data_IF_317548738048
#
_entry.id   IF_317548738048
#
_cell.length_a   1.000
_cell.length_b   1.000
_cell.length_c   1.000
_cell.angle_alpha   90.00
_cell.angle_beta   90.00
_cell.angle_gamma   90.00
#
_symmetry.space_group_name_H-M   'P 1'
#
loop_
_entity.id
_entity.type
_entity.pdbx_description
1 polymer ?
#
# COMPACT_ATOMS: atom_id res chain seq x y z
N UNK A 1 19.58 20.00 -12.05
CA UNK A 1 19.89 18.94 -12.32
C UNK A 1 19.86 18.37 -14.30
N UNK A 2 20.30 18.12 -15.03
CA UNK A 2 19.66 18.05 -16.42
C UNK A 2 19.21 16.37 -16.45
N UNK A 3 18.25 16.82 -17.70
CA UNK A 3 17.60 15.22 -17.75
C UNK A 3 18.77 14.41 -19.38
N UNK A 4 18.90 13.40 -19.49
CA UNK A 4 19.49 12.47 -20.30
C UNK A 4 18.57 12.73 -21.53
N UNK A 5 19.04 12.62 -23.14
CA UNK A 5 18.34 12.69 -23.97
C UNK A 5 17.88 11.61 -24.28
N UNK A 6 16.67 11.49 -24.76
CA UNK A 6 15.70 10.53 -25.31
C UNK A 6 15.27 9.99 -26.67
N UNK A 7 15.70 8.67 -26.76
CA UNK A 7 15.48 8.28 -28.03
C UNK A 7 14.18 7.21 -28.03
N UNK A 8 13.31 7.17 -29.29
CA UNK A 8 12.65 6.13 -29.65
C UNK A 8 13.20 5.13 -30.89
N UNK A 9 13.21 3.80 -30.33
CA UNK A 9 13.35 2.82 -31.74
C UNK A 9 12.20 2.86 -32.71
N UNK A 10 12.42 2.83 -34.19
CA UNK A 10 11.52 2.35 -35.00
C UNK A 10 10.80 1.25 -34.90
N UNK A 11 9.52 1.49 -35.66
CA UNK A 11 8.90 -0.23 -35.75
C UNK A 11 9.57 -1.36 -36.12
N UNK A 12 10.86 -1.14 -36.87
CA UNK A 12 11.42 -2.42 -37.15
C UNK A 12 12.93 -2.75 -36.05
N UNK A 13 12.97 -1.70 -35.44
CA UNK A 13 13.91 -1.48 -34.51
C UNK A 13 15.66 -1.30 -34.81
N UNK A 14 15.45 -0.99 -36.08
CA UNK A 14 16.80 -0.73 -36.86
C UNK A 14 17.02 0.57 -36.62
N UNK A 15 16.37 1.57 -36.71
CA UNK A 15 17.00 3.23 -36.59
C UNK A 15 16.55 3.64 -35.02
N UNK A 16 17.58 4.48 -34.63
CA UNK A 16 16.45 5.36 -33.10
C UNK A 16 16.39 6.89 -33.85
N UNK A 17 15.93 7.45 -32.89
CA UNK A 17 15.49 8.72 -33.08
C UNK A 17 15.27 9.69 -32.20
N UNK A 18 15.49 10.94 -32.00
CA UNK A 18 15.77 11.52 -30.86
C UNK A 18 13.75 11.61 -30.06
N UNK A 19 13.31 11.97 -29.31
CA UNK A 19 12.01 11.74 -28.52
C UNK A 19 12.01 12.32 -27.50
N UNK A 20 11.07 13.10 -27.03
CA UNK A 20 10.62 13.66 -25.25
C UNK A 20 9.92 12.35 -24.89
N UNK A 21 9.41 11.25 -25.59
CA UNK A 21 9.05 9.70 -24.63
C UNK A 21 9.43 8.69 -25.38
N UNK A 22 11.07 8.89 -25.39
CA UNK A 22 12.07 7.59 -25.89
C UNK A 22 12.30 6.76 -24.40
N UNK A 23 11.98 5.48 -24.61
CA UNK A 23 13.07 4.92 -23.33
C UNK A 23 14.36 4.31 -23.66
N UNK A 24 14.78 4.42 -24.71
CA UNK A 24 16.47 4.79 -25.10
C UNK A 24 17.24 6.02 -24.21
N UNK A 25 18.10 6.05 -23.19
CA UNK A 25 18.53 7.26 -22.64
C UNK A 25 20.19 7.01 -22.95
N UNK A 26 20.19 8.62 -23.14
CA UNK A 26 21.80 8.53 -23.87
C UNK A 26 22.27 9.84 -22.92
N UNK A 27 23.17 9.72 -22.65
CA UNK A 27 24.00 10.65 -22.38
C UNK A 27 25.07 11.76 -23.45
N UNK A 28 25.07 12.66 -23.14
CA UNK A 28 25.45 13.60 -24.41
C UNK A 28 26.92 13.05 -24.57
N UNK A 29 28.14 13.05 -23.57
CA UNK A 29 29.17 12.13 -23.87
C UNK A 29 29.65 11.15 -23.90
N UNK A 30 28.97 10.26 -23.06
CA UNK A 30 29.47 8.79 -22.48
C UNK A 30 28.76 7.83 -23.41
N UNK A 31 27.41 8.20 -24.37
CA UNK A 31 26.88 7.49 -24.82
C UNK A 31 25.37 6.86 -23.94
N UNK A 32 25.37 5.29 -24.90
CA UNK A 32 23.79 4.94 -23.87
C UNK A 32 23.84 4.40 -22.29
N UNK A 33 22.80 5.13 -21.79
CA UNK A 33 23.16 4.99 -20.47
C UNK A 33 22.05 3.96 -19.83
N UNK A 34 20.80 3.83 -20.62
CA UNK A 34 20.08 2.76 -20.09
C UNK A 34 18.62 2.59 -21.14
N UNK A 35 18.62 1.11 -21.36
CA UNK A 35 17.68 0.77 -22.90
C UNK A 35 16.61 0.17 -21.92
N UNK A 36 15.26 1.43 -21.58
CA UNK A 36 14.23 0.64 -20.91
C UNK A 36 13.61 -0.54 -21.74
N UNK A 37 13.20 -0.34 -23.12
CA UNK A 37 13.06 -1.11 -24.20
C UNK A 37 13.78 -2.82 -23.79
N UNK A 38 14.66 -3.01 -23.74
CA UNK A 38 15.25 -4.47 -23.34
C UNK A 38 14.68 -4.49 -22.37
N UNK A 39 14.81 -4.15 -21.18
CA UNK A 39 13.76 -4.39 -19.70
C UNK A 39 12.97 -4.67 -19.63
N UNK A 40 12.25 -4.65 -20.85
CA UNK A 40 10.60 -4.48 -20.64
C UNK A 40 9.97 -3.82 -19.75
N UNK A 41 10.53 -2.53 -20.24
CA UNK A 41 10.28 -1.65 -18.78
C UNK A 41 8.54 -0.75 -19.19
N UNK A 42 7.56 -1.20 -18.27
CA UNK A 42 6.38 -0.49 -18.61
C UNK A 42 5.76 -0.32 -17.04
N UNK A 43 5.31 0.79 -17.20
CA UNK A 43 4.13 1.16 -16.39
C UNK A 43 2.85 0.48 -16.18
N UNK A 44 2.27 -0.21 -15.17
CA UNK A 44 1.10 -1.38 -14.89
C UNK A 44 0.63 -0.63 -14.16
N UNK A 45 0.32 0.83 -13.59
CA UNK A 45 -0.57 1.80 -13.28
C UNK A 45 -0.56 2.72 -12.31
N UNK A 46 -1.27 3.46 -12.41
CA UNK A 46 -1.21 4.84 -11.62
C UNK A 46 -2.28 4.92 -10.73
N UNK A 47 -2.19 5.07 -9.34
CA UNK A 47 -3.36 4.85 -8.31
C UNK A 47 -3.18 5.70 -7.20
N UNK A 48 -4.52 6.15 -6.55
CA UNK A 48 -4.61 6.81 -4.98
C UNK A 48 -4.72 5.74 -3.89
N UNK A 49 -3.86 5.44 -3.74
CA UNK A 49 -3.36 4.08 -2.94
C UNK A 49 -4.12 4.19 -1.08
N UNK A 50 -4.05 5.80 -0.77
CA UNK A 50 -4.80 5.85 0.71
C UNK A 50 -5.07 7.11 0.42
N UNK A 51 -6.32 7.50 1.48
CA UNK A 51 -7.00 8.29 2.18
C UNK A 51 -7.20 8.23 3.14
N UNK A 52 -6.72 9.22 3.59
CA UNK A 52 -6.93 9.31 5.08
C UNK A 52 -7.57 11.15 5.44
N UNK A 53 -9.48 10.73 5.36
CA UNK A 53 -9.86 12.01 5.54
C UNK A 53 -10.11 12.38 7.30
N UNK A 54 -9.50 13.41 7.86
CA UNK A 54 -9.80 14.08 9.27
C UNK A 54 -11.03 14.96 9.08
N UNK A 55 -12.28 14.85 9.94
CA UNK A 55 -12.82 15.67 10.66
C UNK A 55 -13.00 16.20 11.92
N UNK A 56 -13.13 17.56 12.01
CA UNK A 56 -12.74 18.88 12.88
C UNK A 56 -14.00 18.35 13.72
N UNK A 57 -14.81 18.59 15.08
CA UNK A 57 -15.88 18.57 15.40
C UNK A 57 -15.68 18.04 17.22
N UNK A 58 -16.76 18.13 17.77
CA UNK A 58 -16.93 17.69 19.28
C UNK A 58 -17.81 16.08 18.92
N UNK A 59 -17.16 15.45 19.80
CA UNK A 59 -17.96 14.05 19.73
C UNK A 59 -19.93 13.81 19.89
N UNK A 60 -19.85 13.18 19.43
CA UNK A 60 -21.23 12.67 19.22
C UNK A 60 -21.20 11.60 20.99
N UNK A 61 -21.78 12.14 22.03
CA UNK A 61 -21.68 11.60 22.99
C UNK A 61 -22.50 10.36 23.16
N UNK A 62 -23.54 10.33 22.60
CA UNK A 62 -24.83 9.34 22.56
C UNK A 62 -23.72 8.30 21.85
N UNK A 63 -23.38 8.38 20.62
CA UNK A 63 -22.74 7.27 19.55
C UNK A 63 -21.50 6.87 20.50
N UNK A 64 -20.80 7.81 21.46
CA UNK A 64 -19.49 7.37 21.97
C UNK A 64 -19.79 6.17 23.41
N UNK A 65 -20.92 6.28 23.93
CA UNK A 65 -21.18 5.75 25.12
C UNK A 65 -21.97 4.37 24.46
N UNK A 66 -22.92 4.79 23.11
CA UNK A 66 -23.02 2.95 22.60
C UNK A 66 -22.12 2.06 22.26
N UNK A 67 -20.87 2.92 21.80
CA UNK A 67 -19.53 2.09 21.62
C UNK A 67 -18.62 1.28 22.72
N UNK A 68 -19.03 2.31 23.65
CA UNK A 68 -18.11 2.32 24.88
C UNK A 68 -18.84 1.36 25.49
N UNK A 69 -20.52 1.03 25.68
CA UNK A 69 -21.07 -0.01 26.16
C UNK A 69 -20.96 -1.50 25.11
N UNK A 70 -20.58 -1.05 23.93
CA UNK A 70 -20.83 -2.01 23.28
C UNK A 70 -19.58 -3.00 23.21
N UNK A 71 -17.97 -2.35 23.73
CA UNK A 71 -17.38 -3.06 23.99
C UNK A 71 -16.33 -3.84 25.32
N UNK A 72 -17.54 -2.74 26.30
CA UNK A 72 -17.52 -3.76 27.69
C UNK A 72 -18.66 -4.69 28.08
N UNK A 73 -19.79 -4.81 27.07
CA UNK A 73 -20.27 -6.06 26.94
C UNK A 73 -19.77 -6.93 25.91
N UNK A 74 -18.50 -6.83 25.44
CA UNK A 74 -17.22 -7.71 24.78
C UNK A 74 -18.34 -8.37 23.65
N UNK A 75 -18.78 -7.29 23.35
CA UNK A 75 -19.51 -7.20 21.29
C UNK A 75 -18.33 -6.89 20.55
N UNK A 76 -18.35 -7.78 19.39
CA UNK A 76 -17.35 -7.57 18.77
C UNK A 76 -17.99 -7.01 16.98
N UNK A 77 -19.67 -6.91 17.08
CA UNK A 77 -19.45 -6.28 16.05
C UNK A 77 -21.00 -5.42 16.76
N UNK A 78 -20.42 -4.04 16.09
CA UNK A 78 -21.79 -3.07 16.03
C UNK A 78 -21.95 -2.23 14.53
N UNK A 79 -23.37 -2.44 14.78
CA UNK A 79 -24.41 -2.40 13.74
C UNK A 79 -24.33 -0.25 13.59
N UNK A 80 -23.66 0.23 12.10
CA UNK A 80 -23.90 1.64 11.95
C UNK A 80 -23.49 1.43 10.74
N UNK A 81 -24.61 2.95 10.42
CA UNK A 81 -25.30 3.13 9.33
C UNK A 81 -25.61 1.54 7.95
N UNK A 82 -26.79 1.08 8.91
CA UNK A 82 -26.83 -0.29 8.48
C UNK A 82 -26.05 -1.34 7.85
N UNK A 83 -24.61 -1.17 8.59
CA UNK A 83 -23.72 -2.06 7.99
C UNK A 83 -23.17 -2.46 9.46
N UNK A 84 -22.46 -3.64 9.19
CA UNK A 84 -21.65 -4.20 10.46
C UNK A 84 -19.95 -4.03 10.34
N UNK A 85 -19.77 -3.21 11.42
CA UNK A 85 -18.62 -2.98 12.16
C UNK A 85 -17.74 -3.73 13.18
N UNK A 86 -16.45 -4.34 12.53
CA UNK A 86 -15.81 -4.59 14.13
C UNK A 86 -15.24 -3.86 15.03
N UNK A 87 -15.73 -3.73 16.13
CA UNK A 87 -15.58 -2.51 17.29
C UNK A 87 -14.49 -2.95 18.18
N UNK A 88 -13.90 -2.28 18.44
CA UNK A 88 -12.42 -2.54 19.15
C UNK A 88 -11.51 -1.10 19.92
N UNK A 89 -10.87 -1.18 20.73
CA UNK A 89 -9.76 -0.16 21.33
C UNK A 89 -8.61 -0.26 20.07
N UNK A 90 -8.23 1.05 20.09
CA UNK A 90 -7.17 1.43 19.26
C UNK A 90 -5.82 1.19 20.24
N UNK A 91 -4.90 1.33 19.34
CA UNK A 91 -3.43 1.91 20.07
C UNK A 91 -3.17 3.11 20.43
N UNK A 92 -2.58 3.59 21.23
CA UNK A 92 -2.04 5.31 21.29
C UNK A 92 -1.15 5.81 19.89
N UNK A 93 -0.50 5.06 18.87
CA UNK A 93 -0.05 4.60 18.08
C UNK A 93 -0.82 5.30 17.09
N UNK A 94 -2.13 5.05 17.03
CA UNK A 94 -3.19 5.65 16.03
C UNK A 94 -3.64 7.00 16.64
N UNK A 95 -3.39 7.05 17.48
CA UNK A 95 -3.76 8.43 18.12
C UNK A 95 -5.43 8.59 18.90
N UNK A 96 -5.87 7.71 18.69
CA UNK A 96 -7.61 7.43 18.83
C UNK A 96 -7.44 6.21 19.68
N UNK A 97 -8.77 6.66 20.66
CA UNK A 97 -8.87 5.31 21.76
C UNK A 97 -9.96 4.15 20.49
N UNK A 98 -10.33 4.65 20.14
CA UNK A 98 -11.54 3.65 19.28
C UNK A 98 -11.60 3.55 17.75
N UNK A 99 -11.98 2.17 17.47
CA UNK A 99 -11.91 2.03 15.91
C UNK A 99 -13.09 1.18 15.61
N UNK A 100 -13.50 1.56 14.48
CA UNK A 100 -14.47 0.68 13.70
C UNK A 100 -14.26 0.29 12.59
N UNK A 101 -13.70 -0.93 11.88
CA UNK A 101 -13.17 -1.27 10.97
C UNK A 101 -14.14 -2.64 10.06
N UNK A 102 -14.00 -2.03 8.70
CA UNK A 102 -14.89 -3.02 7.93
C UNK A 102 -13.96 -3.19 6.75
N UNK A 103 -13.67 -4.73 6.82
CA UNK A 103 -12.65 -4.85 5.67
C UNK A 103 -13.26 -5.33 4.64
N UNK A 104 -14.48 -5.74 4.11
CA UNK A 104 -15.14 -5.85 3.04
C UNK A 104 -15.51 -4.44 2.48
N UNK A 105 -15.75 -3.41 2.91
CA UNK A 105 -16.06 -1.95 2.66
C UNK A 105 -14.45 -1.50 2.39
N UNK A 106 -13.63 -1.82 3.41
CA UNK A 106 -12.43 -1.39 2.68
C UNK A 106 -11.91 0.14 3.50
N UNK A 107 -12.78 -0.08 4.57
CA UNK A 107 -12.53 1.22 5.48
C UNK A 107 -12.74 1.03 7.08
N UNK A 108 -11.52 2.16 7.82
CA UNK A 108 -11.73 2.46 8.94
C UNK A 108 -12.03 3.55 9.59
N UNK A 109 -12.92 3.59 10.84
CA UNK A 109 -13.25 5.11 11.44
C UNK A 109 -12.45 4.78 12.45
N UNK A 110 -11.81 5.72 12.70
CA UNK A 110 -10.96 5.90 14.31
C UNK A 110 -11.62 6.88 14.94
N UNK A 111 -11.73 6.90 15.99
CA UNK A 111 -12.58 8.25 17.02
C UNK A 111 -12.50 8.41 17.66
N UNK A 112 -12.10 9.35 18.52
CA UNK A 112 -12.05 10.26 20.03
C UNK A 112 -10.86 9.92 20.20
N UNK A 113 -9.65 11.36 20.03
CA UNK A 113 -8.79 11.32 19.81
C UNK A 113 -7.95 10.67 21.59
N UNK A 114 -6.70 10.40 22.30
CA UNK A 114 -6.10 10.31 23.00
C UNK A 114 -6.26 11.59 24.06
N UNK A 115 -5.55 12.68 23.31
CA UNK A 115 -5.43 14.00 24.32
C UNK A 115 -6.30 15.04 24.06
N UNK A 116 -7.49 14.73 23.38
CA UNK A 116 -8.57 15.61 23.98
C UNK A 116 -9.62 15.47 24.76
N UNK A 117 -10.35 16.16 25.30
CA UNK A 117 -11.78 15.46 26.01
C UNK A 117 -12.70 15.21 24.71
N UNK A 118 -13.92 14.76 25.16
CA UNK A 118 -15.00 14.04 24.06
C UNK A 118 -15.45 15.10 23.34
N UNK A 119 -15.63 16.54 24.20
CA UNK A 119 -16.34 17.34 25.04
C UNK A 119 -16.37 19.24 23.75
N UNK A 120 -14.94 19.05 23.25
CA UNK A 120 -13.76 19.68 23.01
C UNK A 120 -13.93 19.70 22.00
N UNK A 121 -13.42 21.06 20.54
CA UNK A 121 -13.82 20.55 19.79
C UNK A 121 -12.25 20.35 18.41
N UNK A 122 -11.99 19.24 18.15
CA UNK A 122 -10.79 18.67 17.80
C UNK A 122 -10.88 18.11 16.37
N UNK A 123 -9.72 17.27 16.12
CA UNK A 123 -10.00 16.30 15.00
C UNK A 123 -10.04 15.28 15.74
N UNK A 124 -11.54 14.98 16.46
CA UNK A 124 -12.01 13.44 17.19
C UNK A 124 -11.82 12.56 15.77
N UNK A 125 -12.18 12.68 14.58
CA UNK A 125 -12.73 11.72 13.86
C UNK A 125 -11.41 11.41 12.63
N UNK A 126 -11.20 10.47 12.45
CA UNK A 126 -9.96 10.13 11.23
C UNK A 126 -10.78 9.38 10.64
N UNK A 127 -11.38 8.85 9.47
CA UNK A 127 -11.62 7.71 8.20
C UNK A 127 -10.22 7.29 7.35
N UNK A 128 -10.25 6.01 7.09
CA UNK A 128 -9.05 5.82 6.43
C UNK A 128 -9.77 4.88 5.20
N UNK A 129 -9.38 5.02 4.17
CA UNK A 129 -9.95 4.36 2.63
C UNK A 129 -8.85 3.71 1.95
N UNK A 130 -9.02 2.68 2.00
CA UNK A 130 -8.27 1.76 1.24
C UNK A 130 -8.01 2.39 -0.44
N UNK A 131 -7.52 1.32 -1.55
CA UNK A 131 -7.79 1.61 -2.80
C UNK A 131 -9.06 0.86 -3.15
N UNK A 132 -9.33 -0.24 -2.45
CA UNK A 132 -10.72 -0.76 -3.02
C UNK A 132 -11.64 0.18 -2.60
N UNK A 133 -11.97 0.52 -1.72
CA UNK A 133 -13.13 1.70 -1.48
C UNK A 133 -13.11 2.59 -2.81
N UNK A 134 -12.15 3.35 -3.00
CA UNK A 134 -11.87 4.58 -3.36
C UNK A 134 -12.30 4.00 -5.06
N UNK A 135 -11.44 3.02 -5.23
CA UNK A 135 -11.74 2.72 -7.28
C UNK A 135 -12.99 1.93 -7.70
N UNK A 136 -13.88 2.07 -6.35
CA UNK A 136 -15.06 1.99 -6.25
C UNK A 136 -16.13 3.41 -6.41
N UNK A 137 -15.80 4.03 -6.65
CA UNK A 137 -16.27 5.48 -5.93
C UNK A 137 -15.70 6.43 -6.91
N UNK A 138 -16.97 7.31 -7.46
CA UNK A 138 -16.71 8.55 -7.73
C UNK A 138 -16.13 9.34 -6.67
N UNK A 139 -15.15 10.79 -6.76
CA UNK A 139 -14.88 11.79 -5.58
C UNK A 139 -16.20 11.87 -4.53
N UNK A 140 -16.79 12.46 -5.14
CA UNK A 140 -18.23 13.36 -4.51
C UNK A 140 -18.75 11.72 -3.79
N UNK A 141 -19.38 10.59 -4.22
CA UNK A 141 -19.93 9.33 -3.60
C UNK A 141 -18.84 9.22 -2.77
N UNK A 142 -17.66 9.18 -2.64
CA UNK A 142 -16.28 9.13 -1.60
C UNK A 142 -17.08 10.28 -0.45
N UNK A 143 -16.81 11.26 -0.59
CA UNK A 143 -17.36 12.35 0.25
C UNK A 143 -18.26 12.58 0.58
N UNK A 144 -19.74 12.22 -0.21
CA UNK A 144 -20.66 11.98 0.31
C UNK A 144 -20.90 10.81 1.48
N UNK A 145 -20.32 9.90 1.12
CA UNK A 145 -20.20 8.50 2.28
C UNK A 145 -19.91 8.75 3.66
N UNK A 146 -18.11 9.56 3.40
CA UNK A 146 -17.52 10.11 4.82
C UNK A 146 -18.46 11.33 5.39
N UNK A 147 -19.07 12.34 5.32
CA UNK A 147 -19.77 13.40 5.39
C UNK A 147 -21.10 12.26 6.40
N UNK A 148 -21.03 11.17 6.01
CA UNK A 148 -22.46 10.33 6.55
C UNK A 148 -22.04 10.27 7.88
N UNK A 149 -20.68 9.19 7.83
CA UNK A 149 -19.92 8.39 9.24
C UNK A 149 -19.98 10.51 10.01
N UNK A 150 -19.95 11.25 9.44
CA UNK A 150 -18.85 12.66 10.54
C UNK A 150 -20.13 13.07 11.22
N UNK A 151 -21.30 12.92 10.17
CA UNK A 151 -22.26 13.94 10.65
C UNK A 151 -23.64 12.86 12.14
N UNK A 152 -22.95 11.10 12.00
CA UNK A 152 -23.33 10.39 13.21
C UNK A 152 -22.17 10.71 14.03
N UNK A 153 -21.10 10.50 13.78
CA UNK A 153 -19.75 10.30 15.03
C UNK A 153 -19.87 11.78 15.73
N UNK A 154 -19.78 12.83 15.63
CA UNK A 154 -19.51 14.19 15.86
C UNK A 154 -20.75 15.08 15.62
N UNK A 155 -20.98 16.26 16.08
CA UNK A 155 -21.71 17.50 16.31
C UNK A 155 -20.80 18.42 15.58
N UNK A 156 -21.60 19.07 14.87
CA UNK A 156 -21.01 19.98 13.75
C UNK A 156 -19.72 20.15 12.70
N UNK A 157 -19.70 18.53 12.39
CA UNK A 157 -18.66 18.29 11.65
C UNK A 157 -18.07 19.37 10.50
N UNK A 158 -16.68 19.02 10.54
CA UNK A 158 -15.92 20.04 9.35
C UNK A 158 -14.62 19.25 8.88
N UNK A 159 -14.59 18.89 7.32
CA UNK A 159 -13.92 18.35 6.81
C UNK A 159 -12.72 18.74 7.04
N UNK A 160 -11.27 18.15 7.36
CA UNK A 160 -10.30 18.91 7.44
C UNK A 160 -9.00 18.22 6.87
N UNK A 161 -8.07 18.78 6.26
CA UNK A 161 -7.41 18.05 4.93
C UNK A 161 -6.62 16.73 5.00
N UNK A 162 -6.95 15.69 4.10
CA UNK A 162 -6.68 14.65 4.18
C UNK A 162 -5.57 14.37 4.03
N UNK A 163 -4.97 13.28 4.56
CA UNK A 163 -3.62 12.55 3.63
C UNK A 163 -4.03 11.88 2.84
N UNK A 164 -3.24 11.65 1.59
CA UNK A 164 -3.15 11.26 0.49
C UNK A 164 -1.88 10.40 -0.20
N UNK A 165 -2.09 9.10 -0.18
CA UNK A 165 -1.14 8.33 -0.84
C UNK A 165 -0.95 8.27 -2.39
N UNK A 166 -0.02 8.56 -3.39
CA UNK A 166 -0.39 8.51 -4.58
C UNK A 166 0.71 7.10 -4.87
N UNK A 167 0.72 6.04 -5.55
CA UNK A 167 1.57 5.19 -6.17
C UNK A 167 1.29 5.29 -7.92
N UNK A 168 2.87 4.86 -8.25
CA UNK A 168 2.95 4.35 -9.46
C UNK A 168 3.60 2.94 -9.14
N UNK A 169 3.27 2.19 -10.05
CA UNK A 169 3.52 1.12 -10.27
C UNK A 169 4.18 0.36 -11.93
N UNK A 170 5.21 -0.61 -11.97
CA UNK A 170 6.36 -0.70 -12.45
C UNK A 170 6.82 -1.46 -13.06
N UNK A 171 7.12 -2.53 -14.03
CA UNK A 171 7.44 -3.75 -14.91
C UNK A 171 8.56 -3.29 -14.98
N UNK A 172 9.67 -3.86 -15.23
CA UNK A 172 11.38 -4.05 -16.10
C UNK A 172 12.46 -3.01 -15.64
N UNK A 173 11.69 -2.55 -14.27
CA UNK A 173 12.72 -1.82 -13.41
C UNK A 173 12.85 -2.17 -11.81
N UNK A 174 13.82 -2.26 -11.00
CA UNK A 174 13.98 -2.69 -9.98
C UNK A 174 15.06 -1.65 -9.50
N UNK A 175 14.97 -1.40 -7.80
CA UNK A 175 15.66 -0.60 -6.86
C UNK A 175 17.41 -1.01 -7.21
N UNK A 176 18.39 -0.41 -7.25
CA UNK A 176 19.71 -0.51 -7.28
C UNK A 176 20.12 -0.55 -5.62
N UNK A 177 20.84 -1.30 -5.14
CA UNK A 177 21.36 -1.33 -3.91
C UNK A 177 21.97 -0.28 -3.51
N UNK A 178 22.58 0.83 -4.22
CA UNK A 178 23.11 1.93 -4.50
C UNK A 178 21.81 3.47 -4.22
N UNK A 179 20.69 2.89 -4.18
CA UNK A 179 19.49 3.78 -4.35
C UNK A 179 19.41 5.16 -3.56
N UNK A 180 19.59 4.36 -2.19
CA UNK A 180 19.74 5.13 -1.03
C UNK A 180 20.58 6.27 -1.05
N UNK A 181 21.88 5.84 -1.60
CA UNK A 181 23.13 6.89 -1.45
C UNK A 181 22.67 7.56 -3.39
N UNK A 182 22.23 8.00 -4.13
CA UNK A 182 21.55 8.31 -5.25
C UNK A 182 21.02 9.14 -5.05
N UNK A 183 19.84 8.88 -3.92
CA UNK A 183 18.74 9.44 -3.46
C UNK A 183 18.88 11.05 -2.80
N UNK A 184 18.95 11.85 -3.46
CA UNK A 184 18.64 13.39 -2.87
C UNK A 184 17.61 13.92 -2.14
N UNK A 185 17.20 14.09 -0.74
CA UNK A 185 16.08 14.86 -0.67
C UNK A 185 16.77 15.59 0.70
N UNK A 186 15.65 16.79 0.93
CA UNK A 186 16.02 17.61 2.08
C UNK A 186 15.86 16.70 3.26
N UNK A 187 15.10 15.63 3.86
CA UNK A 187 14.99 14.93 4.93
C UNK A 187 16.59 14.20 5.23
N UNK A 188 17.27 14.27 6.03
CA UNK A 188 18.31 13.28 6.62
C UNK A 188 17.79 11.74 7.01
N UNK A 189 16.35 11.99 7.03
CA UNK A 189 15.64 10.69 7.53
C UNK A 189 15.46 9.43 6.38
N UNK A 190 16.61 8.33 6.30
CA UNK A 190 16.51 7.24 5.41
C UNK A 190 16.30 6.06 5.70
N UNK A 191 15.21 5.08 5.54
CA UNK A 191 15.39 4.26 6.35
C UNK A 191 15.18 3.01 5.42
N UNK A 192 16.11 2.33 5.25
CA UNK A 192 16.51 1.13 4.73
C UNK A 192 15.94 -0.36 5.25
N UNK A 193 15.17 -0.77 5.41
CA UNK A 193 14.74 -1.86 5.99
C UNK A 193 15.76 -3.32 5.08
N UNK A 194 15.98 -4.11 5.99
CA UNK A 194 16.86 -5.51 5.34
C UNK A 194 16.43 -6.40 6.62
N UNK A 195 15.91 -7.45 6.01
CA UNK A 195 15.09 -8.58 7.15
C UNK A 195 13.83 -8.86 7.25
N UNK A 196 13.10 -9.65 7.82
CA UNK A 196 11.87 -9.96 8.11
C UNK A 196 11.97 -9.94 10.26
N UNK A 197 11.14 -8.61 10.54
CA UNK A 197 11.62 -7.84 11.84
C UNK A 197 9.63 -8.27 11.92
N UNK A 198 9.50 -8.90 13.28
CA UNK A 198 8.01 -8.53 13.47
C UNK A 198 7.20 -7.43 13.10
N UNK A 199 6.36 -7.26 12.47
CA UNK A 199 4.92 -6.49 12.60
C UNK A 199 3.64 -6.78 13.21
N UNK A 200 3.44 -5.98 13.86
CA UNK A 200 2.21 -5.47 14.66
C UNK A 200 1.34 -4.87 13.55
N UNK A 201 0.17 -5.62 13.36
CA UNK A 201 -0.84 -5.04 12.10
C UNK A 201 -1.08 -3.37 11.95
N UNK A 202 -0.34 -2.79 11.71
CA UNK A 202 -0.31 -1.07 10.92
C UNK A 202 -0.19 -1.15 9.29
N UNK A 203 -1.70 -0.85 8.73
CA UNK A 203 -1.65 -1.15 7.51
C UNK A 203 -0.64 0.25 6.24
N UNK A 204 0.00 1.30 7.50
CA UNK A 204 1.14 2.32 7.42
C UNK A 204 2.42 1.50 7.04
N UNK A 205 2.55 0.87 7.39
CA UNK A 205 3.95 -0.24 8.28
C UNK A 205 4.62 -1.34 7.37
N UNK A 206 3.15 -1.76 6.72
CA UNK A 206 3.65 -3.17 5.72
C UNK A 206 5.00 -3.15 4.39
N UNK A 207 5.70 -2.03 4.44
CA UNK A 207 6.89 -1.83 3.43
C UNK A 207 7.46 -2.02 4.31
N UNK A 208 7.93 -2.92 5.09
CA UNK A 208 8.93 -2.88 6.40
C UNK A 208 9.53 -4.38 6.46
N UNK A 209 9.25 -5.38 5.74
CA UNK A 209 9.18 -6.57 6.18
C UNK A 209 10.30 -7.47 4.37
N UNK A 210 11.82 -7.20 4.06
CA UNK A 210 12.08 -7.80 3.04
C UNK A 210 13.22 -7.49 2.99
N UNK A 211 13.66 -8.43 1.82
CA UNK A 211 15.06 -8.97 1.93
C UNK A 211 16.06 -7.77 1.04
N UNK A 212 17.20 -7.77 1.32
CA UNK A 212 18.49 -6.68 1.04
C UNK A 212 17.66 -5.78 -0.25
N UNK A 213 17.44 -4.90 0.01
CA UNK A 213 17.20 -3.60 -1.55
C UNK A 213 16.19 -4.11 -2.19
N UNK A 214 14.99 -4.68 -1.27
CA UNK A 214 13.23 -4.78 -1.37
C UNK A 214 12.37 -3.66 -1.50
N UNK A 215 12.99 -2.88 -0.20
CA UNK A 215 12.07 -1.73 0.32
C UNK A 215 13.02 -0.42 0.80
N UNK A 216 12.80 0.81 0.42
CA UNK A 216 13.17 1.89 1.12
C UNK A 216 12.27 3.12 1.15
N UNK A 217 12.66 3.49 2.65
CA UNK A 217 11.62 4.83 2.76
C UNK A 217 12.72 5.86 2.77
N UNK A 218 12.00 7.44 2.58
CA UNK A 218 13.00 9.08 2.57
C UNK A 218 12.05 9.59 2.89
N UNK A 219 12.16 10.41 4.01
CA UNK A 219 11.27 11.33 4.30
C UNK A 219 10.82 10.95 5.76
N UNK A 220 9.55 11.74 6.80
CA UNK A 220 9.49 11.55 7.83
C UNK A 220 7.96 11.29 7.52
N UNK A 221 7.24 10.26 8.19
CA UNK A 221 6.12 9.75 8.28
C UNK A 221 4.61 11.32 8.15
N UNK A 222 5.37 12.47 9.27
CA UNK A 222 4.51 13.26 9.24
C UNK A 222 5.26 14.56 8.24
N UNK A 223 5.47 14.53 7.25
CA UNK A 223 5.58 15.36 6.04
C UNK A 223 5.25 14.82 4.61
N UNK A 224 6.15 15.34 3.63
CA UNK A 224 6.18 13.96 2.15
C UNK A 224 6.91 13.09 2.49
N UNK A 225 6.49 11.72 2.35
CA UNK A 225 7.43 10.49 2.36
C UNK A 225 7.04 10.04 1.18
N UNK A 226 8.47 9.54 0.75
CA UNK A 226 8.85 8.51 -0.36
C UNK A 226 9.12 6.81 -0.06
N UNK A 227 7.88 6.38 -0.68
CA UNK A 227 8.45 4.56 -0.35
C UNK A 227 8.51 4.06 -2.02
N UNK A 228 9.51 3.33 -1.65
CA UNK A 228 9.82 2.77 -3.08
C UNK A 228 9.96 1.35 -2.52
N UNK A 229 9.14 0.14 -3.17
CA UNK A 229 9.36 -1.78 -2.75
C UNK A 229 8.69 -2.35 -3.50
N UNK A 230 9.07 -3.83 -2.96
CA UNK A 230 8.88 -5.00 -4.43
C UNK A 230 7.02 -4.83 -4.06
N UNK A 231 5.94 -4.95 -4.67
CA UNK A 231 4.50 -4.87 -4.53
C UNK A 231 4.44 -6.47 -4.32
N UNK A 232 5.15 -6.77 -5.47
CA UNK A 232 4.32 -8.55 -6.08
C UNK A 232 4.35 -8.94 -4.68
N UNK A 233 5.56 -8.84 -3.99
CA UNK A 233 5.90 -10.04 -2.43
C UNK A 233 5.45 -9.41 -1.63
N UNK A 234 4.70 -7.87 -1.47
CA UNK A 234 3.74 -6.95 -0.96
C UNK A 234 2.55 -7.52 -0.61
N UNK A 235 1.90 -7.46 -1.97
CA UNK A 235 0.48 -7.89 -2.04
C UNK A 235 0.38 -9.69 -1.81
N UNK A 236 1.22 -10.35 -2.06
CA UNK A 236 1.20 -11.85 -1.85
C UNK A 236 1.30 -12.23 -0.08
N UNK A 237 2.47 -11.06 0.47
CA UNK A 237 1.81 -11.38 2.15
C UNK A 237 0.60 -10.82 2.59
N UNK A 238 0.47 -9.94 1.81
CA UNK A 238 -1.30 -9.17 2.82
C UNK A 238 -2.30 -10.07 2.36
N UNK A 239 -2.11 -11.34 1.46
CA UNK A 239 -3.18 -11.91 0.37
C UNK A 239 -4.68 -11.26 -0.34
N UNK A 240 -3.55 -10.23 -1.20
CA UNK A 240 -4.13 -9.48 -1.55
C UNK A 240 -3.14 -9.52 -2.99
N UNK A 241 -3.00 -10.04 -3.55
CA UNK A 241 -2.26 -10.64 -5.25
C UNK A 241 -3.02 -10.40 -6.10
N UNK A 242 -3.78 -11.66 -6.12
CA UNK A 242 -5.02 -11.89 -7.01
C UNK A 242 -5.78 -10.56 -6.98
N UNK A 243 -5.82 -9.33 -6.15
CA UNK A 243 -6.74 -7.88 -6.74
C UNK A 243 -5.34 -7.08 -7.45
N UNK A 244 -4.38 -7.42 -6.69
CA UNK A 244 -3.69 -6.25 -7.49
C UNK A 244 -3.08 -6.73 -8.85
N UNK A 245 -3.17 -7.75 -9.18
CA UNK A 245 -2.81 -8.84 -10.47
C UNK A 245 -4.03 -7.87 -11.23
N UNK A 246 -5.33 -8.26 -10.94
CA UNK A 246 -5.93 -7.79 -11.94
C UNK A 246 -6.51 -5.99 -11.80
N UNK A 247 -5.66 -5.72 -11.02
CA UNK A 247 -5.55 -4.03 -11.72
C UNK A 247 -4.86 -3.60 -12.70
N UNK A 248 -3.60 -4.53 -11.97
CA UNK A 248 -1.94 -4.37 -13.37
C UNK A 248 -2.28 -5.06 -14.50
N UNK A 249 -3.43 -6.22 -14.63
CA UNK A 249 -3.80 -6.37 -16.20
C UNK A 249 -5.11 -5.50 -16.80
N UNK A 250 -6.09 -4.88 -15.91
CA UNK A 250 -7.00 -3.83 -16.55
C UNK A 250 -6.27 -2.66 -17.20
N UNK A 251 -5.11 -2.37 -16.27
CA UNK A 251 -4.86 -0.90 -16.55
C UNK A 251 -4.15 -1.30 -17.96
N UNK A 252 -3.18 -2.39 -18.05
CA UNK A 252 -2.13 -2.35 -19.49
C UNK A 252 -3.18 -3.20 -20.30
N UNK A 253 -4.40 -3.03 -20.23
CA UNK A 253 -5.34 -3.70 -21.45
C UNK A 253 -5.22 -2.48 -22.67
N UNK A 254 -5.27 -3.63 -24.15
CA UNK A 254 -5.11 -2.78 -25.21
C UNK A 254 -6.43 -3.51 -25.68
N UNK A 255 -7.10 -1.98 -26.71
CA UNK A 255 -8.18 -2.21 -27.62
C UNK A 255 -8.05 -3.74 -28.30
N UNK A 256 -7.20 -4.67 -28.44
CA UNK A 256 -7.51 -6.00 -29.13
C UNK A 256 -7.38 -6.56 -28.05
N UNK A 257 -7.48 -6.96 -26.93
CA UNK A 257 -8.19 -7.67 -25.74
C UNK A 257 -6.61 -8.02 -25.31
N UNK A 258 -5.57 -7.99 -25.58
CA UNK A 258 -4.15 -8.23 -25.33
C UNK A 258 -3.97 -7.18 -23.83
N UNK A 259 -3.10 -7.80 -22.87
CA UNK A 259 -3.01 -7.11 -22.02
C UNK A 259 -1.00 -6.46 -21.56
N UNK A 260 -0.88 -5.58 -21.36
CA UNK A 260 0.80 -5.25 -21.35
C UNK A 260 1.26 -6.22 -20.26
N UNK A 261 0.77 -6.19 -19.11
CA UNK A 261 1.14 -6.50 -17.42
C UNK A 261 1.85 -8.46 -18.06
N UNK A 262 2.93 -8.78 -17.39
CA UNK A 262 3.74 -9.50 -17.43
C UNK A 262 3.46 -10.84 -15.95
N UNK A 263 2.93 -11.75 -16.58
CA UNK A 263 2.46 -12.44 -14.66
C UNK A 263 4.10 -12.87 -14.54
N UNK A 264 4.99 -13.42 -15.01
CA UNK A 264 6.31 -13.89 -14.74
C UNK A 264 6.97 -12.53 -13.97
N UNK A 265 7.08 -11.22 -14.04
CA UNK A 265 7.73 -10.27 -13.78
C UNK A 265 7.76 -9.34 -12.49
N UNK A 266 8.19 -9.41 -11.50
CA UNK A 266 7.68 -8.63 -10.01
C UNK A 266 7.32 -7.07 -10.68
N UNK A 267 6.83 -6.44 -9.82
CA UNK A 267 6.12 -5.40 -10.25
C UNK A 267 6.60 -4.62 -8.59
N UNK A 268 7.40 -3.13 -9.14
CA UNK A 268 7.86 -2.42 -8.62
C UNK A 268 6.77 -0.97 -7.52
N UNK A 269 6.73 -0.98 -6.67
CA UNK A 269 5.82 0.76 -6.64
C UNK A 269 6.87 1.79 -5.88
N UNK A 270 6.22 3.03 -6.35
CA UNK A 270 6.84 3.98 -6.26
C UNK A 270 5.89 4.57 -5.60
N UNK A 271 5.74 4.76 -4.31
CA UNK A 271 4.98 5.58 -3.95
C UNK A 271 5.03 7.22 -2.47
N UNK A 272 4.52 7.85 -3.30
CA UNK A 272 4.34 9.53 -2.06
C UNK A 272 3.28 9.42 -1.36
N UNK A 273 3.63 9.78 0.05
CA UNK A 273 2.86 9.76 1.13
C UNK A 273 2.48 11.02 1.18
N UNK A 274 1.63 11.95 1.39
CA UNK A 274 1.70 13.43 1.86
C UNK A 274 0.32 13.35 3.07
N UNK A 275 1.33 13.91 4.31
CA UNK A 275 0.38 13.80 5.59
C UNK A 275 -0.40 15.15 5.48
N UNK A 276 -1.69 15.46 6.07
CA UNK A 276 -2.34 16.03 6.35
C UNK A 276 -2.15 17.55 7.06
N UNK A 277 -1.17 17.75 7.54
CA UNK A 277 -0.86 18.97 7.71
C UNK A 277 0.55 19.55 6.32
N UNK A 278 1.03 18.80 5.40
CA UNK A 278 1.56 19.02 4.02
C UNK A 278 0.26 19.57 3.23
N UNK A 279 -0.90 18.68 3.01
CA UNK A 279 -1.98 19.11 2.27
C UNK A 279 -2.55 20.65 2.78
N UNK A 280 -2.58 20.70 4.01
CA UNK A 280 -2.92 22.23 4.13
C UNK A 280 -2.31 22.95 4.05
N UNK A 281 -0.67 23.03 3.83
CA UNK A 281 0.29 23.83 3.61
C UNK A 281 0.27 24.07 2.30
N UNK A 282 -0.10 23.23 1.11
CA UNK A 282 -0.49 23.21 -0.20
C UNK A 282 -2.03 23.98 -0.08
N UNK A 283 -2.47 23.46 0.45
CA UNK A 283 -4.25 24.39 0.03
C UNK A 283 -3.82 25.87 0.60
N UNK A 284 -3.13 26.62 1.72
CA UNK A 284 -2.85 28.03 2.02
C UNK A 284 -2.20 28.56 1.35
N UNK A 285 -0.66 27.83 0.90
CA UNK A 285 -0.04 28.66 0.04
C UNK A 285 0.27 28.82 -1.61
N UNK A 286 -0.96 27.50 -1.89
CA UNK A 286 -1.22 27.54 -3.28
C UNK A 286 -1.57 29.19 -3.67
N UNK A 287 -0.61 30.00 -4.44
CA UNK A 287 -1.14 31.41 -5.74
C UNK A 287 -1.72 30.85 -7.09
N UNK A 288 -3.19 31.18 -7.34
CA UNK A 288 -3.17 31.32 -8.21
C UNK A 288 -2.95 32.02 -9.01
N UNK A 289 -2.23 32.19 -10.41
CA UNK A 289 -1.44 33.06 -11.31
C UNK A 289 -2.12 33.94 -11.83
N UNK A 290 -3.36 33.44 -12.31
CA UNK A 290 -3.69 34.72 -13.23
C UNK A 290 -5.39 35.60 -11.78
N UNK A 291 -5.52 35.07 -11.55
CA UNK A 291 -6.68 35.77 -10.46
C UNK A 291 -6.07 36.43 -9.22
N UNK A 292 -4.82 36.09 -8.81
CA UNK A 292 -3.91 36.35 -7.49
C UNK A 292 -4.64 35.84 -6.73
N UNK A 293 -5.25 35.16 -6.42
CA UNK A 293 -6.17 34.58 -5.13
C UNK A 293 -5.52 33.39 -4.52
N UNK A 294 -5.01 33.33 -3.36
CA UNK A 294 -3.98 32.35 -2.85
C UNK A 294 -5.28 31.89 -1.55
N UNK A 295 -4.84 30.76 -1.57
CA UNK A 295 -5.49 29.23 -1.32
C UNK A 295 -6.43 28.25 -2.33
N UNK A 296 -6.49 27.81 -2.32
CA UNK A 296 -7.06 26.39 -2.82
C UNK A 296 -7.80 25.58 -2.05
N UNK A 297 -9.10 25.09 -2.45
CA UNK A 297 -9.82 24.08 -1.44
C UNK A 297 -8.79 22.90 -1.80
N UNK A 298 -8.79 22.17 -0.44
CA UNK A 298 -8.49 20.55 -0.45
C UNK A 298 -8.16 20.13 0.68
N UNK A 299 -9.74 20.33 1.52
CA UNK A 299 -10.39 19.73 2.67
C UNK A 299 -11.11 18.41 2.82
N UNK A 300 -11.40 17.98 1.62
CA UNK A 300 -12.20 16.40 1.11
C UNK A 300 -11.26 15.92 -0.19
N UNK A 301 -11.73 14.82 -0.65
CA UNK A 301 -11.35 14.02 -1.20
C UNK A 301 -11.70 14.66 -2.99
N UNK A 302 -12.62 14.84 -3.61
CA UNK A 302 -13.00 15.40 -4.59
C UNK A 302 -12.04 16.75 -4.55
N UNK A 303 -11.70 17.39 -3.64
CA UNK A 303 -11.24 18.70 -3.57
C UNK A 303 -9.61 18.48 -3.84
N UNK A 304 -8.87 17.20 -3.39
CA UNK A 304 -7.38 17.51 -3.26
C UNK A 304 -7.37 16.37 -4.80
N UNK A 305 -8.51 15.57 -5.29
CA UNK A 305 -7.83 14.49 -6.52
C UNK A 305 -7.52 15.78 -7.69
N UNK A 306 -8.42 17.17 -7.58
CA UNK A 306 -7.99 18.21 -8.50
C UNK A 306 -6.37 18.59 -8.63
N UNK A 307 -5.69 18.20 -7.58
CA UNK A 307 -4.20 18.88 -7.55
C UNK A 307 -3.19 17.64 -7.50
N UNK A 308 -3.88 16.41 -7.80
CA UNK A 308 -2.91 15.33 -7.66
C UNK A 308 -1.39 15.11 -8.57
N UNK A 309 -1.76 15.71 -9.57
CA UNK A 309 -0.79 15.48 -10.75
C UNK A 309 0.43 16.79 -10.03
N UNK A 310 0.00 18.25 -9.65
CA UNK A 310 0.89 19.05 -9.34
C UNK A 310 1.81 18.15 -8.03
N UNK A 311 0.81 17.37 -7.04
CA UNK A 311 1.45 16.90 -5.79
C UNK A 311 2.70 15.73 -6.13
N UNK A 312 2.47 14.93 -6.86
CA UNK A 312 3.26 13.90 -7.70
C UNK A 312 4.63 14.59 -8.05
N UNK A 313 4.27 15.92 -8.99
CA UNK A 313 5.54 16.36 -9.81
C UNK A 313 6.40 17.41 -8.25
N UNK A 314 5.42 17.79 -7.65
CA UNK A 314 6.25 18.27 -6.48
C UNK A 314 6.92 16.87 -5.43
N UNK A 315 6.23 15.74 -5.33
CA UNK A 315 7.07 14.76 -4.46
C UNK A 315 8.70 14.53 -5.83
N UNK A 316 8.50 13.89 -6.46
CA UNK A 316 9.87 13.30 -7.25
C UNK A 316 10.27 14.82 -7.33
N UNK A 317 10.41 15.94 -7.08
CA UNK A 317 11.32 17.02 -7.17
C UNK A 317 11.71 17.37 -5.62
N UNK A 318 10.81 16.82 -4.68
CA UNK A 318 11.70 16.92 -3.47
C UNK A 318 12.47 15.62 -3.12
N UNK A 319 12.33 14.77 -3.52
CA UNK A 319 13.12 13.38 -3.37
C UNK A 319 13.57 13.12 -5.08
N UNK A 320 15.04 13.32 -5.30
CA UNK A 320 15.50 13.58 -6.54
C UNK A 320 16.44 12.07 -6.37
N UNK A 321 16.05 11.28 -7.50
CA UNK A 321 17.24 10.06 -8.40
C UNK A 321 18.27 10.43 -8.72
N UNK A 322 19.48 10.80 -9.03
CA UNK A 322 20.76 10.99 -9.49
C UNK A 322 21.03 10.06 -10.16
N UNK A 323 21.12 9.85 -11.57
CA UNK A 323 22.30 9.16 -12.57
C UNK A 323 23.53 9.55 -12.10
N UNK A 324 23.78 10.76 -12.08
CA UNK A 324 25.10 11.11 -11.65
C UNK A 324 25.11 12.69 -11.24
N UNK A 325 26.65 13.04 -10.96
CA UNK A 325 25.67 14.77 -10.08
C UNK A 325 25.10 15.79 -11.22
N UNK A 326 25.34 15.35 -11.98
CA UNK A 326 24.91 16.60 -13.36
C UNK A 326 23.59 15.68 -13.88
N UNK A 327 22.97 14.85 -14.00
CA UNK A 327 21.94 14.25 -14.69
C UNK A 327 21.06 13.22 -13.78
N UNK A 328 19.78 13.60 -13.57
CA UNK A 328 18.82 12.71 -13.22
C UNK A 328 18.85 11.27 -13.85
N UNK A 329 18.04 10.35 -13.20
CA UNK A 329 17.82 8.84 -13.24
C UNK A 329 16.66 8.83 -14.23
N UNK A 330 17.01 8.12 -15.23
CA UNK A 330 16.26 7.60 -16.04
C UNK A 330 14.67 7.02 -15.85
N UNK A 331 14.56 6.43 -15.07
CA UNK A 331 13.24 5.95 -14.35
C UNK A 331 12.43 7.19 -13.70
N UNK A 332 12.96 8.46 -12.94
CA UNK A 332 13.34 9.21 -12.73
C UNK A 332 12.78 10.43 -13.39
N UNK A 333 12.99 10.56 -14.78
CA UNK A 333 12.36 11.37 -15.55
C UNK A 333 11.21 10.76 -16.05
N UNK A 334 10.87 9.51 -16.56
CA UNK A 334 9.29 9.04 -16.98
C UNK A 334 8.37 9.50 -15.65
N UNK A 335 9.11 8.86 -14.44
CA UNK A 335 8.14 9.27 -13.47
C UNK A 335 8.05 11.00 -13.00
N UNK A 336 8.61 11.74 -13.59
CA UNK A 336 8.24 13.20 -13.69
C UNK A 336 7.36 13.62 -14.80
N UNK A 337 7.99 13.19 -16.07
CA UNK A 337 7.26 14.04 -17.22
C UNK A 337 6.29 12.83 -17.76
N UNK A 338 6.25 12.05 -18.11
CA UNK A 338 5.45 10.94 -19.01
C UNK A 338 4.37 10.46 -17.75
N UNK A 339 4.21 10.59 -16.49
CA UNK A 339 3.02 10.11 -15.75
C UNK A 339 1.97 10.65 -15.84
N UNK A 340 0.71 10.38 -16.21
CA UNK A 340 -0.78 11.14 -15.68
C UNK A 340 -1.67 10.27 -15.04
N UNK A 341 -1.56 11.20 -13.66
CA UNK A 341 -2.38 10.64 -12.91
C UNK A 341 -4.24 10.93 -13.45
N UNK A 342 -4.82 9.53 -13.90
CA UNK A 342 -6.08 9.55 -14.31
C UNK A 342 -6.92 8.96 -12.72
N UNK A 343 -7.36 9.67 -12.91
CA UNK A 343 -8.42 9.54 -11.59
C UNK A 343 -9.64 8.41 -11.90
N UNK A 344 -10.30 7.48 -11.56
CA UNK A 344 -11.02 6.99 -12.33
C UNK A 344 -12.65 7.59 -12.52
N UNK A 345 -12.57 8.34 -13.69
CA UNK A 345 -13.42 8.30 -14.17
C UNK A 345 -14.03 7.07 -15.09
N UNK A 346 -14.63 6.38 -14.20
CA UNK A 346 -15.21 4.98 -14.21
C UNK A 346 -15.23 4.34 -15.63
N UNK A 347 -14.02 3.86 -15.74
CA UNK A 347 -13.75 2.58 -16.87
C UNK A 347 -14.92 1.72 -16.51
N UNK A 348 -15.88 1.78 -15.52
CA UNK A 348 -17.22 1.44 -14.46
C UNK A 348 -18.46 1.66 -15.32
N UNK A 349 -18.80 2.78 -16.05
CA UNK A 349 -20.30 3.21 -16.42
C UNK A 349 -21.25 2.54 -16.77
N UNK A 350 -20.29 1.38 -17.47
CA UNK A 350 -21.50 0.42 -18.41
C UNK A 350 -21.50 -0.90 -18.22
N UNK A 351 -20.58 -1.71 -17.42
CA UNK A 351 -20.44 -3.07 -17.53
C UNK A 351 -20.20 -3.45 -15.79
N UNK A 352 -20.85 -3.47 -15.17
CA UNK A 352 -21.04 -3.75 -13.36
C UNK A 352 -21.48 -5.41 -13.64
N UNK A 353 -20.41 -6.09 -13.99
CA UNK A 353 -20.52 -7.31 -13.73
C UNK A 353 -20.57 -7.67 -11.97
N UNK A 354 -21.53 -8.04 -11.25
CA UNK A 354 -21.24 -8.16 -9.98
C UNK A 354 -20.99 -9.67 -9.76
N UNK A 355 -19.92 -9.92 -9.81
CA UNK A 355 -19.46 -11.41 -10.03
C UNK A 355 -19.13 -11.39 -8.16
N UNK A 356 -19.26 -12.47 -7.52
CA UNK A 356 -18.39 -13.12 -6.56
C UNK A 356 -16.97 -13.43 -6.66
N UNK A 357 -16.01 -12.74 -6.59
CA UNK A 357 -14.56 -12.98 -6.70
C UNK A 357 -14.12 -14.05 -5.13
N UNK A 358 -14.20 -15.01 -5.39
CA UNK A 358 -13.67 -15.67 -4.86
C UNK A 358 -12.21 -16.05 -4.54
N UNK A 359 -11.18 -16.00 -3.60
CA UNK A 359 -9.89 -16.05 -3.42
C UNK A 359 -9.67 -17.17 -3.81
N UNK A 360 -8.42 -16.85 -4.60
CA UNK A 360 -8.07 -18.38 -4.93
C UNK A 360 -6.75 -18.71 -4.22
N UNK A 361 -7.30 -20.21 -4.31
CA UNK A 361 -6.51 -21.40 -3.02
C UNK A 361 -4.97 -20.93 -3.15
N UNK A 362 -4.45 -21.01 -4.11
CA UNK A 362 -2.47 -20.03 -4.41
C UNK A 362 -2.59 -18.41 -3.95
N UNK A 363 -3.29 -17.99 -3.52
CA UNK A 363 -3.12 -16.76 -2.31
C UNK A 363 -2.72 -16.71 -1.37
N UNK A 364 -2.93 -17.97 -0.44
CA UNK A 364 -2.85 -17.93 0.93
C UNK A 364 -1.60 -17.64 1.41
N UNK A 365 -1.38 -16.89 2.29
CA UNK A 365 -0.03 -16.32 3.04
C UNK A 365 0.54 -17.44 3.90
N UNK A 366 2.06 -17.07 3.13
CA UNK A 366 2.80 -18.37 3.93
C UNK A 366 3.15 -18.50 6.02
N UNK A 367 2.79 -16.98 6.41
CA UNK A 367 2.22 -16.88 7.67
C UNK A 367 1.60 -18.22 8.19
N UNK A 368 0.20 -17.83 7.40
CA UNK A 368 -1.26 -18.77 7.95
C UNK A 368 -0.09 -20.67 8.20
N UNK A 369 0.26 -21.05 6.94
CA UNK A 369 0.92 -22.61 7.16
C UNK A 369 1.72 -22.04 8.46
N UNK A 370 2.91 -21.41 8.49
CA UNK A 370 3.99 -21.18 9.59
C UNK A 370 3.07 -21.56 11.20
N UNK A 371 2.27 -20.70 11.14
CA UNK A 371 1.06 -20.39 12.52
C UNK A 371 0.26 -21.97 12.23
N UNK A 372 -0.10 -22.57 11.17
CA UNK A 372 -0.62 -23.88 11.36
C UNK A 372 0.21 -25.08 11.61
N UNK A 373 1.49 -24.89 11.34
CA UNK A 373 2.75 -26.35 11.73
C UNK A 373 3.02 -25.90 13.05
N UNK A 374 3.24 -24.61 13.66
CA UNK A 374 4.28 -24.28 14.80
C UNK A 374 3.01 -24.90 15.85
N UNK A 375 1.27 -24.43 15.84
CA UNK A 375 0.55 -24.27 16.59
C UNK A 375 0.41 -26.19 16.53
N UNK A 376 0.11 -27.04 15.46
CA UNK A 376 -0.44 -28.51 15.35
C UNK A 376 0.91 -28.96 16.05
N UNK A 377 1.85 -28.64 15.91
CA UNK A 377 3.39 -29.19 16.16
C UNK A 377 3.62 -28.86 18.45
N UNK A 378 2.87 -27.85 18.45
CA UNK A 378 2.95 -27.28 19.67
C UNK A 378 1.81 -28.19 20.92
N UNK A 379 0.37 -28.78 19.55
CA UNK A 379 -0.45 -29.18 20.32
C UNK A 379 -0.47 -30.96 20.38
N UNK A 380 0.15 -31.09 19.59
CA UNK A 380 1.15 -32.90 19.37
C UNK A 380 2.21 -32.86 20.42
N UNK A 381 2.68 -31.86 20.62
CA UNK A 381 3.73 -32.58 21.81
C UNK A 381 3.50 -32.29 22.52
N UNK A 382 2.36 -31.50 23.48
CA UNK A 382 1.41 -31.93 24.53
C UNK A 382 1.01 -32.42 24.89
N UNK A 383 0.46 -33.93 24.07
CA UNK A 383 0.25 -35.13 23.83
C UNK A 383 0.99 -36.55 23.58
N UNK A 384 2.58 -35.66 23.74
CA UNK A 384 4.21 -36.55 23.81
C UNK A 384 3.52 -37.59 22.41
N UNK A 385 2.90 -37.67 21.78
CA UNK A 385 3.20 -38.27 20.21
C UNK A 385 4.20 -38.38 19.76
N UNK A 386 4.31 -39.44 19.22
CA UNK A 386 5.76 -39.90 18.22
C UNK A 386 5.36 -38.63 17.14
N UNK A 387 6.80 -38.30 16.78
CA UNK A 387 7.22 -37.59 15.36
C UNK A 387 6.22 -38.01 14.40
N UNK A 388 6.42 -39.62 14.06
CA UNK A 388 5.97 -39.77 13.06
C UNK A 388 4.31 -40.33 12.78
N UNK A 389 3.44 -40.27 14.17
CA UNK A 389 2.34 -40.13 13.85
C UNK A 389 2.13 -38.88 13.66
N UNK A 390 2.61 -37.82 14.70
CA UNK A 390 2.19 -36.20 14.22
C UNK A 390 2.33 -35.94 12.30
N UNK A 391 3.54 -36.33 12.38
CA UNK A 391 3.83 -36.51 10.20
C UNK A 391 2.92 -36.81 9.67
N UNK A 392 2.50 -38.10 9.64
CA UNK A 392 1.37 -38.45 8.96
C UNK A 392 -0.02 -38.00 9.33
N UNK A 393 -0.57 -37.52 10.16
CA UNK A 393 -1.70 -36.45 10.28
C UNK A 393 -1.22 -35.13 9.92
N UNK A 394 -0.25 -34.53 9.88
CA UNK A 394 0.03 -33.44 9.12
C UNK A 394 -0.32 -33.55 7.61
N UNK A 395 0.53 -34.60 7.19
CA UNK A 395 0.87 -35.13 5.75
C UNK A 395 -0.43 -35.40 5.25
N UNK A 396 -1.63 -35.91 6.05
CA UNK A 396 -2.86 -36.40 5.84
C UNK A 396 -3.64 -35.30 5.57
N UNK A 397 -3.42 -33.70 5.84
CA UNK A 397 -3.74 -32.70 6.34
C UNK A 397 -4.50 -32.47 4.98
N UNK A 398 -5.65 -31.95 4.32
CA UNK A 398 -5.74 -31.34 2.91
C UNK A 398 -4.96 -30.20 2.37
N UNK A 399 -4.68 -29.61 3.08
CA UNK A 399 -3.61 -28.61 2.85
C UNK A 399 -2.24 -28.77 2.74
N UNK A 400 -1.94 -29.97 3.06
CA UNK A 400 -0.05 -30.68 3.05
C UNK A 400 0.37 -30.06 2.31
N UNK A 401 -0.04 -30.45 0.80
CA UNK A 401 0.10 -30.33 -0.78
C UNK A 401 0.13 -28.79 -1.04
N UNK A 402 -0.67 -27.66 -0.37
CA UNK A 402 -0.15 -26.30 -0.71
C UNK A 402 1.12 -26.11 0.04
N UNK A 403 1.25 -26.14 1.48
CA UNK A 403 2.20 -26.09 2.66
C UNK A 403 3.80 -26.47 1.84
N UNK A 404 3.90 -27.54 1.18
CA UNK A 404 4.92 -28.18 0.53
C UNK A 404 5.21 -27.40 -0.76
N UNK A 405 4.32 -27.30 -1.39
CA UNK A 405 4.74 -26.19 -2.57
C UNK A 405 4.91 -24.90 -2.24
N UNK A 406 4.68 -24.24 -1.14
CA UNK A 406 4.87 -22.97 -0.35
C UNK A 406 6.00 -22.90 -0.19
N UNK A 407 6.78 -24.03 0.13
CA UNK A 407 8.35 -24.12 0.73
C UNK A 407 9.41 -24.62 -0.10
N UNK A 408 8.89 -25.37 -1.42
CA UNK A 408 9.62 -25.31 -2.61
C UNK A 408 9.62 -24.50 -3.15
N UNK A 409 8.94 -23.54 -3.22
CA UNK A 409 8.99 -21.97 -3.92
C UNK A 409 10.07 -21.42 -3.13
N UNK A 410 10.48 -21.50 -1.61
CA UNK A 410 11.32 -20.45 -0.75
C UNK A 410 12.75 -21.37 -0.70
N UNK A 411 12.99 -22.43 -2.30
CA UNK A 411 13.88 -23.24 -2.01
C UNK A 411 14.47 -24.47 -0.86
N UNK A 412 13.41 -24.87 0.02
CA UNK A 412 13.35 -25.81 0.61
C UNK A 412 12.47 -27.14 0.83
N UNK A 413 13.09 -28.12 0.25
CA UNK A 413 12.36 -29.06 -0.40
C UNK A 413 11.26 -29.96 0.50
N UNK A 414 10.68 -31.18 0.23
CA UNK A 414 9.73 -30.97 1.65
C UNK A 414 10.53 -32.30 2.32
N UNK A 415 11.58 -32.71 1.96
CA UNK A 415 12.42 -33.36 2.74
C UNK A 415 13.20 -32.49 4.01
N UNK A 416 13.48 -31.24 3.05
CA UNK A 416 14.13 -30.07 4.22
C UNK A 416 13.05 -29.83 5.01
N UNK A 417 11.98 -29.83 4.91
CA UNK A 417 10.78 -29.17 5.71
C UNK A 417 10.42 -30.02 6.35
N UNK A 418 10.61 -31.38 6.37
CA UNK A 418 10.07 -32.70 7.41
C UNK A 418 11.16 -32.49 8.38
N UNK A 419 12.74 -32.41 7.83
CA UNK A 419 14.22 -32.63 9.00
C UNK A 419 13.41 -31.63 10.04
N UNK A 420 13.06 -29.88 9.76
CA UNK A 420 13.08 -28.24 10.04
C UNK A 420 11.39 -28.89 11.15
N UNK A 421 10.90 -29.84 10.75
CA UNK A 421 9.76 -29.78 11.62
C UNK A 421 10.13 -30.77 12.79
N UNK A 422 10.52 -32.06 12.65
CA UNK A 422 11.35 -32.56 13.41
C UNK A 422 12.15 -31.94 14.24
N UNK A 423 13.00 -31.33 14.30
CA UNK A 423 14.31 -31.04 14.98
C UNK A 423 12.82 -29.59 15.84
N UNK A 424 12.43 -28.65 15.30
CA UNK A 424 11.14 -28.13 15.96
C UNK A 424 10.09 -29.07 17.18
N UNK A 425 9.92 -30.34 16.30
CA UNK A 425 8.81 -30.90 17.64
C UNK A 425 9.84 -31.39 18.58
N UNK A 426 11.55 -31.50 18.07
CA UNK A 426 11.98 -32.33 19.52
C UNK A 426 12.48 -31.22 20.49
N UNK A 427 12.99 -29.69 19.98
CA UNK A 427 12.51 -28.79 20.47
C UNK A 427 11.87 -28.39 21.53
N UNK A 428 10.32 -28.78 21.28
CA UNK A 428 9.19 -28.50 21.83
C UNK A 428 9.05 -29.50 23.03
N UNK A 429 9.41 -30.62 22.78
CA UNK A 429 9.13 -31.77 23.78
C UNK A 429 10.18 -31.70 24.81
N UNK A 430 11.51 -31.34 24.49
CA UNK A 430 12.81 -31.27 25.28
C UNK A 430 12.36 -29.79 26.41
N UNK A 431 11.74 -28.98 25.67
CA UNK A 431 11.40 -27.13 26.53
C UNK A 431 10.62 -27.34 27.30
N UNK A 432 9.90 -28.41 27.50
CA UNK A 432 8.48 -28.84 28.73
C UNK A 432 8.00 -27.89 28.97
N UNK A 433 6.92 -27.50 28.75
CA UNK A 433 5.95 -26.28 29.58
C UNK A 433 7.20 -25.30 29.62
N UNK A 434 6.84 -23.78 28.95
CA UNK A 434 7.15 -23.08 28.99
C UNK A 434 6.49 -22.20 27.65
N UNK A 435 5.42 -21.37 28.06
CA UNK A 435 4.72 -20.88 27.16
C UNK A 435 3.88 -19.93 28.76
#
# INVERSE_FOLDING_TARGET
MKQLDRYELSDDQSTTFQSEKGLLFVHPKFGKVADLYEDNFQIVGTYVDTLRQLFKGQMNLDFLTDCEHSIECGEKVFQFLGLDWLIGKSSKASGYQFRLQNNQLGVIIFFKLFHSRAEATSSHLKIECSPWFLDNRSPKKVDEFLSKIADKVLRCPEAYYPAIHLAVDVQGWKPDNDLSERMLCRSRRVAQYNGMDKTEFHMSEISSVYDRSQSFKFGAAGAVQLAIYNKTIQARTVDKFDYMEHKWDESTKLKDGSSGYDPEQDVFRVELRFHHSVIQQFALGTCNTETGEIGVKMNTYSDVINHIQALWKYGLKSFKLKYNSNYIDPIWTILQDDIVFKFPESSYTDNLHYKRYYKKATSFSGKNYQLYLGNFLSACARKSEPFKKVLIELQGSMIWGDIALHYEKNNTTENQLIERLKDSYQQRILMGYTI
#
